data_IF_183152557793
#
_entry.id   IF_183152557793
#
_cell.length_a   1.000
_cell.length_b   1.000
_cell.length_c   1.000
_cell.angle_alpha   90.00
_cell.angle_beta   90.00
_cell.angle_gamma   90.00
#
_symmetry.space_group_name_H-M   'P 1'
#
loop_
_entity.id
_entity.type
_entity.pdbx_description
1 polymer ?
#
# COMPACT_ATOMS: atom_id res chain seq x y z
N UNK A 1 -15.72 -14.60 7.00
CA UNK A 1 -14.51 -14.98 6.75
C UNK A 1 -13.23 -14.74 6.25
N UNK A 2 -12.00 -15.22 7.15
CA UNK A 2 -10.89 -14.07 7.01
C UNK A 2 -9.34 -15.37 7.17
N UNK A 3 -8.97 -14.75 6.21
CA UNK A 3 -7.95 -16.24 5.43
C UNK A 3 -6.65 -15.65 5.55
N UNK A 4 -5.00 -16.19 5.79
CA UNK A 4 -3.90 -15.58 6.17
C UNK A 4 -2.97 -16.37 5.39
N UNK A 5 -2.86 -15.75 3.80
CA UNK A 5 -1.66 -17.11 3.20
C UNK A 5 -0.23 -16.32 3.69
N UNK A 6 0.55 -17.28 3.68
CA UNK A 6 1.78 -16.90 3.88
C UNK A 6 2.89 -16.69 2.53
N UNK A 7 2.27 -17.22 1.17
CA UNK A 7 3.04 -16.98 0.22
C UNK A 7 1.81 -16.78 -0.84
N UNK A 8 2.69 -16.99 -2.46
CA UNK A 8 1.61 -16.69 -3.37
C UNK A 8 1.20 -17.85 -3.90
N UNK A 9 1.28 -18.90 -3.94
CA UNK A 9 1.11 -20.33 -4.05
C UNK A 9 -0.78 -20.52 -3.44
N UNK A 10 -0.58 -20.72 -1.57
CA UNK A 10 -1.12 -20.24 -0.92
C UNK A 10 -2.34 -18.93 -1.22
N UNK A 11 -2.06 -17.70 -1.23
CA UNK A 11 -2.65 -16.80 -2.31
C UNK A 11 -3.54 -17.25 -3.13
N UNK A 12 -3.18 -18.10 -4.07
CA UNK A 12 -3.57 -18.13 -5.20
C UNK A 12 -4.80 -19.26 -4.97
N UNK A 13 -4.65 -20.53 -4.52
CA UNK A 13 -5.23 -21.40 -4.11
C UNK A 13 -6.42 -21.17 -2.83
N UNK A 14 -6.30 -20.15 -1.98
CA UNK A 14 -7.28 -19.53 -0.64
C UNK A 14 -7.85 -18.67 -1.73
N UNK A 15 -7.61 -18.24 -2.71
CA UNK A 15 -8.80 -17.00 -3.64
C UNK A 15 -9.49 -17.90 -4.29
N UNK A 16 -9.10 -19.24 -4.81
CA UNK A 16 -9.92 -20.02 -5.64
C UNK A 16 -11.20 -21.11 -5.00
N UNK A 17 -10.51 -21.17 -3.77
CA UNK A 17 -11.36 -21.99 -3.05
C UNK A 17 -12.50 -21.16 -2.26
N UNK A 18 -12.16 -19.95 -2.18
CA UNK A 18 -13.09 -18.85 -1.53
C UNK A 18 -14.17 -18.83 -2.57
N UNK A 19 -14.01 -18.45 -3.62
CA UNK A 19 -14.84 -17.99 -4.43
C UNK A 19 -15.12 -19.25 -5.41
N UNK A 20 -14.81 -20.18 -5.16
CA UNK A 20 -15.62 -21.22 -5.31
C UNK A 20 -16.99 -21.88 -4.50
N UNK A 21 -16.62 -21.99 -3.03
CA UNK A 21 -17.42 -21.89 -2.13
C UNK A 21 -18.17 -20.33 -2.42
N UNK A 22 -18.72 -19.49 -3.18
CA UNK A 22 -19.59 -18.89 -3.50
C UNK A 22 -19.24 -17.61 -2.57
N UNK A 23 -18.18 -17.35 -1.85
CA UNK A 23 -17.73 -16.17 -1.13
C UNK A 23 -17.51 -15.11 -2.51
N UNK A 24 -17.85 -13.77 -1.53
CA UNK A 24 -17.16 -12.64 -2.06
C UNK A 24 -15.82 -12.26 -1.79
N UNK A 25 -14.92 -12.49 -2.65
CA UNK A 25 -13.37 -12.01 -1.80
C UNK A 25 -12.66 -10.68 -2.25
N UNK A 26 -12.52 -10.43 -1.12
CA UNK A 26 -11.64 -9.44 -1.19
C UNK A 26 -10.36 -9.27 -0.43
N UNK A 27 -9.18 -8.76 -1.20
CA UNK A 27 -8.04 -9.01 -0.66
C UNK A 27 -7.37 -7.74 -0.07
N UNK A 28 -6.94 -8.24 1.16
CA UNK A 28 -6.49 -7.03 1.91
C UNK A 28 -4.98 -6.62 2.40
N UNK A 29 -4.51 -5.66 2.80
CA UNK A 29 -3.08 -5.39 3.64
C UNK A 29 -2.90 -5.17 4.64
N UNK A 30 -2.61 -3.93 4.94
CA UNK A 30 -2.85 -3.38 6.59
C UNK A 30 -4.43 -1.85 6.42
N UNK A 31 -5.06 -3.01 5.67
CA UNK A 31 -6.50 -2.46 5.58
C UNK A 31 -6.33 -0.63 6.23
N UNK A 32 -5.49 0.01 6.24
CA UNK A 32 -5.21 1.37 6.37
C UNK A 32 -5.96 2.50 5.69
N UNK A 33 -7.11 1.66 4.59
CA UNK A 33 -7.27 2.75 3.34
C UNK A 33 -8.39 1.67 3.36
N UNK A 34 -9.33 1.14 4.01
CA UNK A 34 -10.57 0.01 4.02
C UNK A 34 -11.37 0.39 4.92
N UNK A 35 -13.02 0.47 4.53
CA UNK A 35 -13.52 0.62 5.35
C UNK A 35 -15.08 -0.99 5.12
N UNK A 36 -14.76 -1.59 5.87
CA UNK A 36 -15.80 -3.04 5.74
C UNK A 36 -17.31 -2.51 5.55
N UNK A 37 -18.02 -3.62 5.09
CA UNK A 37 -19.53 -3.71 5.23
C UNK A 37 -19.76 -4.10 6.21
N UNK A 38 -20.84 -3.14 7.43
CA UNK A 38 -21.22 -4.52 8.68
C UNK A 38 -22.24 -5.45 8.64
N UNK A 39 -22.79 -5.90 7.09
CA UNK A 39 -22.97 -7.03 7.10
C UNK A 39 -21.61 -7.64 5.82
N UNK A 40 -21.44 -8.91 6.86
CA UNK A 40 -19.95 -9.17 5.89
C UNK A 40 -20.65 -10.99 5.51
N UNK A 41 -21.55 -11.46 5.87
CA UNK A 41 -21.83 -13.25 6.12
C UNK A 41 -21.79 -13.98 4.69
N UNK A 42 -21.11 -12.64 3.71
CA UNK A 42 -20.72 -13.69 2.20
C UNK A 42 -19.42 -13.20 2.00
N UNK A 43 -18.71 -12.02 2.65
CA UNK A 43 -17.29 -11.74 2.47
C UNK A 43 -16.03 -12.68 3.13
N UNK A 44 -15.53 -13.35 2.46
CA UNK A 44 -14.13 -13.38 2.67
C UNK A 44 -12.97 -12.76 2.49
N UNK A 45 -12.22 -12.47 3.48
CA UNK A 45 -11.47 -11.12 3.02
C UNK A 45 -9.78 -11.93 3.77
N UNK A 46 -8.67 -12.46 2.74
CA UNK A 46 -7.93 -12.77 2.71
C UNK A 46 -6.62 -11.36 2.94
N UNK A 47 -6.02 -11.42 3.75
CA UNK A 47 -4.88 -10.89 4.16
C UNK A 47 -4.09 -11.13 3.90
N UNK A 48 -3.46 -10.31 3.11
CA UNK A 48 -2.12 -10.60 2.44
C UNK A 48 -0.30 -10.37 3.41
N UNK A 49 -0.82 -9.86 4.74
CA UNK A 49 -0.22 -8.84 5.89
C UNK A 49 1.12 -10.18 6.09
N UNK A 50 0.70 -11.23 6.02
CA UNK A 50 1.71 -12.55 6.56
C UNK A 50 2.73 -13.17 5.38
N UNK A 51 2.83 -12.19 3.95
CA UNK A 51 3.17 -12.63 3.01
C UNK A 51 4.47 -11.56 2.74
N UNK A 52 5.36 -11.76 3.94
CA UNK A 52 6.51 -11.35 4.24
C UNK A 52 7.76 -11.20 3.70
N UNK A 53 7.53 -12.53 3.00
CA UNK A 53 9.09 -13.38 2.36
C UNK A 53 8.58 -13.28 0.49
N UNK A 54 9.67 -13.18 -0.43
CA UNK A 54 10.72 -12.50 -0.09
C UNK A 54 11.16 -10.94 0.80
N UNK A 55 11.84 -10.68 1.42
CA UNK A 55 12.87 -9.83 1.61
C UNK A 55 14.19 -9.52 1.29
N UNK A 56 14.40 -9.21 0.30
CA UNK A 56 16.03 -9.17 -0.14
C UNK A 56 16.45 -8.11 -0.78
N UNK A 57 17.88 -7.82 -0.26
CA UNK A 57 18.20 -6.62 -0.73
C UNK A 57 19.72 -7.29 -1.76
N UNK A 58 19.99 -6.23 -2.87
CA UNK A 58 21.20 -7.10 -3.56
C UNK A 58 21.59 -5.57 -4.42
N UNK A 59 22.36 -4.86 -3.82
CA UNK A 59 22.86 -3.56 -4.10
C UNK A 59 22.25 -2.53 -3.65
N UNK A 60 21.65 -1.93 -5.21
CA UNK A 60 20.20 -1.36 -5.26
C UNK A 60 18.95 -1.34 -5.38
N UNK A 61 18.74 -3.10 -5.61
CA UNK A 61 17.81 -3.65 -5.66
C UNK A 61 16.86 -4.17 -4.49
N UNK A 62 15.93 -3.88 -4.21
CA UNK A 62 14.91 -4.50 -3.21
C UNK A 62 14.42 -5.20 -3.49
N UNK A 63 13.33 -6.53 -3.31
CA UNK A 63 12.46 -7.53 -3.71
C UNK A 63 12.11 -7.60 -2.31
N UNK A 64 10.53 -7.19 -2.44
CA UNK A 64 10.00 -7.56 -1.25
C UNK A 64 8.68 -8.10 -1.46
N UNK A 65 7.97 -9.24 -0.96
CA UNK A 65 6.53 -9.70 -0.56
C UNK A 65 5.31 -8.29 -0.33
N UNK A 66 4.74 -8.87 -1.03
CA UNK A 66 3.14 -7.56 -0.85
C UNK A 66 2.72 -7.57 0.75
N UNK A 67 2.83 -8.35 1.60
CA UNK A 67 2.52 -8.12 3.11
C UNK A 67 3.71 -7.26 3.76
N UNK A 68 4.79 -6.87 3.33
CA UNK A 68 6.41 -6.42 3.93
C UNK A 68 5.22 -5.10 4.09
N UNK A 69 5.50 -4.40 5.00
CA UNK A 69 5.09 -3.18 6.01
C UNK A 69 5.79 -2.22 5.48
N UNK A 70 5.36 -0.86 4.59
CA UNK A 70 5.93 -0.17 4.22
C UNK A 70 6.76 0.78 5.27
N UNK A 71 6.71 1.61 6.36
CA UNK A 71 7.45 1.55 7.39
C UNK A 71 8.77 0.58 7.72
N UNK A 72 8.88 -0.43 7.82
CA UNK A 72 9.52 -1.45 7.72
C UNK A 72 10.52 -1.54 7.01
N UNK A 73 9.79 -1.74 5.78
CA UNK A 73 10.49 -1.98 4.29
C UNK A 73 11.77 -0.73 4.56
N UNK A 74 10.77 0.78 4.33
CA UNK A 74 11.72 1.90 4.42
C UNK A 74 12.92 2.31 5.21
N UNK A 75 12.73 1.49 7.10
CA UNK A 75 13.61 0.98 7.71
C UNK A 75 14.79 0.31 7.80
N UNK A 76 14.53 -0.43 7.18
CA UNK A 76 15.60 -1.64 6.41
C UNK A 76 16.33 -1.29 5.20
N UNK A 77 16.12 -0.99 4.35
CA UNK A 77 16.42 -0.16 3.07
C UNK A 77 17.75 1.09 3.86
N UNK A 78 16.77 2.21 4.57
CA UNK A 78 17.71 3.56 5.39
C UNK A 78 19.14 2.84 6.44
N UNK A 79 18.84 1.61 7.13
CA UNK A 79 19.98 0.77 7.42
C UNK A 79 21.53 0.67 6.92
N UNK A 80 20.47 -0.10 5.49
CA UNK A 80 21.47 -0.23 4.44
C UNK A 80 21.98 0.95 3.44
N UNK A 81 22.23 1.80 3.82
CA UNK A 81 22.27 3.14 3.35
C UNK A 81 21.64 3.25 1.90
N UNK A 82 20.30 2.67 1.34
CA UNK A 82 19.51 2.85 0.55
C UNK A 82 18.66 4.34 0.57
N UNK A 83 18.65 4.77 -0.22
CA UNK A 83 17.22 6.14 -0.73
C UNK A 83 16.39 5.50 -1.54
N UNK A 84 15.23 6.73 -1.35
CA UNK A 84 14.25 6.43 -2.43
C UNK A 84 12.67 6.06 -1.38
N UNK A 85 12.42 5.17 -0.35
CA UNK A 85 12.17 4.87 0.82
C UNK A 85 11.53 5.58 1.65
N UNK A 86 12.19 7.12 1.97
CA UNK A 86 12.07 7.93 3.09
C UNK A 86 10.19 8.47 2.93
N UNK A 87 9.83 8.53 1.88
CA UNK A 87 8.20 9.04 1.92
C UNK A 87 7.37 8.04 2.65
N UNK A 88 7.77 6.61 2.15
CA UNK A 88 6.99 5.85 2.96
C UNK A 88 7.12 5.23 4.72
N UNK A 89 7.92 5.76 5.29
CA UNK A 89 8.78 6.01 6.31
C UNK A 89 6.86 6.19 7.17
N UNK A 90 6.42 6.37 7.10
CA UNK A 90 5.02 7.49 8.05
C UNK A 90 3.85 6.28 7.48
N UNK A 91 3.83 5.97 6.10
CA UNK A 91 2.39 5.09 5.22
C UNK A 91 2.34 3.97 6.13
N UNK A 92 0.58 3.62 6.66
CA UNK A 92 0.52 2.51 7.70
C UNK A 92 -0.18 1.63 6.73
N UNK A 93 0.61 1.11 5.55
CA UNK A 93 0.22 0.55 4.40
C UNK A 93 1.43 -1.02 4.21
N UNK A 94 0.93 -1.80 3.58
CA UNK A 94 1.64 -2.72 2.91
C UNK A 94 2.32 -2.46 1.53
N UNK A 95 3.37 -3.37 0.94
CA UNK A 95 4.07 -3.31 -0.25
C UNK A 95 2.72 -3.41 -0.77
N UNK A 96 1.92 -4.25 -0.95
CA UNK A 96 0.59 -4.61 -2.13
C UNK A 96 -0.15 -3.53 -1.89
N UNK A 97 -0.57 -3.17 -0.87
CA UNK A 97 -1.89 -1.77 -0.87
C UNK A 97 -1.14 -0.99 -1.32
N UNK A 98 -0.11 -0.24 -1.19
CA UNK A 98 1.40 1.05 -1.88
C UNK A 98 1.49 0.64 -3.23
N UNK A 99 1.51 -0.70 -3.85
CA UNK A 99 1.37 -0.99 -5.23
C UNK A 99 -0.33 -0.90 -6.00
N UNK A 100 -1.09 -0.86 -5.09
CA UNK A 100 -2.55 -0.84 -5.84
C UNK A 100 -3.04 0.66 -5.96
N UNK A 101 -2.60 1.67 -4.65
CA UNK A 101 -3.08 3.03 -4.54
C UNK A 101 -1.66 3.85 -5.19
N UNK A 102 -0.74 3.29 -5.96
CA UNK A 102 0.31 4.09 -6.39
C UNK A 102 0.33 5.07 -5.09
N UNK A 103 0.88 4.55 -3.76
CA UNK A 103 0.73 5.18 -2.28
C UNK A 103 2.27 6.41 -2.25
N UNK A 104 2.25 7.44 -2.13
CA UNK A 104 2.53 8.34 -2.02
C UNK A 104 2.51 9.56 -1.03
N UNK A 105 3.97 10.16 -0.37
CA UNK A 105 3.99 11.35 0.47
C UNK A 105 5.17 12.40 0.02
N UNK A 106 4.62 13.80 0.69
CA UNK A 106 5.75 14.48 0.95
C UNK A 106 6.52 14.27 -0.53
N UNK A 107 5.98 14.29 -2.18
CA UNK A 107 6.45 14.26 -3.40
C UNK A 107 7.10 13.10 -3.79
N UNK A 108 7.10 11.82 -2.49
CA UNK A 108 7.42 10.52 -2.92
C UNK A 108 6.32 9.97 -3.55
N UNK A 109 6.67 8.90 -4.51
CA UNK A 109 5.43 7.55 -4.76
C UNK A 109 5.64 6.44 -5.33
N UNK A 110 5.27 5.62 -4.89
CA UNK A 110 5.86 3.92 -5.30
C UNK A 110 6.23 3.57 -6.39
N UNK A 111 5.39 3.93 -7.56
CA UNK A 111 6.10 4.23 -8.50
C UNK A 111 6.80 4.88 -9.53
N UNK A 112 7.62 5.59 -8.70
CA UNK A 112 8.83 6.31 -9.25
C UNK A 112 10.53 5.07 -8.90
N UNK A 113 10.18 4.43 -7.77
CA UNK A 113 10.93 3.68 -7.17
C UNK A 113 10.94 1.92 -7.75
N UNK A 114 9.68 1.54 -8.32
CA UNK A 114 9.05 -0.02 -8.80
C UNK A 114 10.02 -0.13 -10.15
N UNK A 115 10.74 -1.34 -9.81
CA UNK A 115 11.06 -1.80 -11.26
C UNK A 115 10.31 -2.80 -12.05
N UNK A 116 9.57 -3.98 -11.17
CA UNK A 116 8.92 -4.82 -11.93
C UNK A 116 7.73 -5.17 -10.50
N UNK A 117 6.92 -5.93 -10.83
CA UNK A 117 5.76 -6.44 -10.23
C UNK A 117 5.46 -7.73 -10.33
N UNK A 118 5.54 -9.08 -10.07
CA UNK A 118 4.91 -10.33 -10.20
C UNK A 118 3.69 -9.76 -9.22
N UNK A 119 2.78 -10.70 -10.20
CA UNK A 119 1.16 -10.58 -10.18
C UNK A 119 0.62 -12.02 -10.40
N UNK A 120 -0.52 -11.90 -9.60
CA UNK A 120 -1.37 -13.15 -9.74
C UNK A 120 -2.38 -12.95 -10.53
N UNK A 121 -3.05 -13.61 -11.43
CA UNK A 121 -3.89 -13.68 -12.55
C UNK A 121 -5.40 -14.20 -11.66
N UNK A 122 -6.10 -13.33 -10.92
CA UNK A 122 -7.58 -13.97 -10.58
C UNK A 122 -7.90 -15.05 -11.27
N UNK A 123 -8.25 -14.50 -12.87
CA UNK A 123 -8.64 -15.24 -14.02
C UNK A 123 -8.36 -17.10 -13.63
N UNK A 124 -7.24 -17.30 -13.71
CA UNK A 124 -6.47 -18.67 -14.68
C UNK A 124 -5.75 -19.19 -13.70
N UNK A 125 -4.92 -18.11 -12.27
CA UNK A 125 -4.25 -18.77 -11.31
C UNK A 125 -3.00 -18.44 -11.74
N UNK A 126 -2.49 -17.76 -13.09
CA UNK A 126 -1.29 -18.15 -13.31
C UNK A 126 -0.62 -17.03 -12.63
N UNK A 127 0.79 -16.77 -12.62
CA UNK A 127 1.34 -15.75 -12.40
C UNK A 127 2.60 -15.14 -13.60
N UNK A 128 2.51 -14.17 -14.02
CA UNK A 128 3.64 -13.08 -14.35
C UNK A 128 3.87 -12.27 -13.84
N UNK A 129 4.92 -11.63 -14.44
CA UNK A 129 5.97 -10.11 -14.31
C UNK A 129 5.40 -9.11 -15.08
N UNK A 130 5.06 -8.10 -14.73
CA UNK A 130 5.09 -6.49 -15.00
C UNK A 130 5.81 -5.90 -14.82
N UNK A 131 5.97 -4.98 -15.97
CA UNK A 131 7.41 -4.04 -15.77
C UNK A 131 6.66 -2.91 -15.01
N UNK A 132 7.74 -1.92 -14.72
CA UNK A 132 6.82 -0.95 -14.12
C UNK A 132 6.24 0.26 -15.11
N UNK A 133 6.27 0.67 -16.16
CA UNK A 133 5.12 1.01 -17.42
C UNK A 133 4.15 0.22 -17.33
N UNK A 134 4.28 -1.25 -17.44
CA UNK A 134 2.74 -1.84 -17.39
C UNK A 134 1.65 -1.90 -16.52
N UNK A 135 2.38 -1.32 -15.31
CA UNK A 135 1.72 -0.66 -14.01
C UNK A 135 0.87 0.06 -14.25
N UNK A 136 1.12 0.85 -14.94
CA UNK A 136 0.44 2.30 -15.63
C UNK A 136 0.23 3.44 -14.11
N UNK A 137 1.55 3.43 -13.39
CA UNK A 137 1.51 4.41 -12.32
C UNK A 137 1.07 5.82 -12.42
N UNK A 138 0.35 6.17 -11.85
CA UNK A 138 -0.23 7.59 -11.59
C UNK A 138 -0.92 8.15 -10.54
N UNK A 139 -1.33 9.44 -10.05
CA UNK A 139 -1.95 10.01 -9.03
C UNK A 139 -2.60 9.03 -8.47
N UNK A 140 -2.55 7.94 -7.52
CA UNK A 140 -3.99 7.39 -6.46
C UNK A 140 -4.45 6.13 -7.87
N UNK A 141 -3.85 6.03 -8.35
CA UNK A 141 -4.26 4.98 -9.92
C UNK A 141 -3.06 4.06 -10.30
N UNK A 142 -3.33 3.19 -10.98
CA UNK A 142 -2.82 1.80 -11.28
C UNK A 142 -2.99 0.90 -11.75
N UNK A 143 -2.84 -0.37 -12.83
CA UNK A 143 -3.65 -1.38 -13.60
C UNK A 143 -3.99 -2.06 -12.43
N UNK A 144 -3.77 -1.88 -11.63
CA UNK A 144 -4.55 -3.29 -10.01
C UNK A 144 -5.74 -2.40 -10.18
N UNK A 145 -6.05 -1.09 -10.00
CA UNK A 145 -7.67 -0.47 -9.71
C UNK A 145 -8.21 -0.73 -10.88
N UNK A 146 -7.65 -0.34 -12.27
CA UNK A 146 -8.66 -0.83 -13.36
C UNK A 146 -9.17 -2.42 -13.72
N UNK A 147 -7.84 -2.89 -13.50
CA UNK A 147 -8.02 -4.32 -13.73
C UNK A 147 -7.94 -4.95 -12.39
N UNK A 148 -9.23 -5.40 -12.09
CA UNK A 148 -9.50 -6.04 -10.61
C UNK A 148 -9.06 -7.59 -10.97
N UNK A 149 -9.23 -8.68 -11.86
CA UNK A 149 -8.39 -9.66 -11.92
C UNK A 149 -6.85 -9.77 -11.69
N UNK A 150 -5.85 -8.72 -11.45
CA UNK A 150 -5.02 -8.66 -11.35
C UNK A 150 -4.29 -8.52 -9.81
N UNK A 151 -3.64 -9.52 -8.91
CA UNK A 151 -2.92 -9.33 -7.66
C UNK A 151 -1.94 -8.78 -7.51
N UNK A 152 -1.47 -7.89 -6.82
CA UNK A 152 0.09 -7.79 -6.78
C UNK A 152 0.75 -8.98 -5.52
N UNK A 153 1.62 -9.49 -6.26
CA UNK A 153 2.07 -10.56 -4.75
C UNK A 153 3.45 -10.34 -4.28
N UNK A 154 3.92 -9.83 -5.02
CA UNK A 154 5.78 -9.09 -5.05
C UNK A 154 6.17 -8.13 -5.88
N UNK A 155 7.28 -7.59 -5.20
CA UNK A 155 7.90 -6.04 -6.63
C UNK A 155 9.18 -5.84 -6.11
N UNK A 156 9.57 -5.96 -6.82
CA UNK A 156 10.94 -5.25 -6.79
C UNK A 156 11.51 -3.44 -7.43
N UNK A 157 11.95 -3.37 -6.29
CA UNK A 157 12.46 -1.74 -6.35
C UNK A 157 13.60 -0.94 -6.61
N UNK A 158 14.01 -0.26 -7.37
CA UNK A 158 15.09 0.26 -7.76
C UNK A 158 15.57 1.37 -6.66
N UNK A 159 16.50 1.70 -5.49
CA UNK A 159 17.03 2.37 -4.70
C UNK A 159 18.53 3.05 -5.36
N UNK A 160 18.26 3.66 -4.54
CA UNK A 160 19.91 4.78 -4.54
C UNK A 160 20.79 4.76 -3.61
N UNK A 161 21.97 4.15 -3.04
CA UNK A 161 22.72 4.68 -2.53
C UNK A 161 23.01 5.44 -2.27
N UNK A 162 22.81 5.99 -0.74
CA UNK A 162 23.11 7.42 -0.14
C UNK A 162 23.34 7.16 1.38
N UNK A 163 23.59 8.53 2.15
CA UNK A 163 23.91 8.22 3.58
C UNK A 163 23.08 7.38 4.80
N UNK A 164 22.98 6.80 5.53
CA UNK A 164 22.40 5.84 6.85
C UNK A 164 21.72 6.76 7.22
N UNK A 165 22.45 7.84 7.96
CA UNK A 165 22.56 8.70 8.70
C UNK A 165 21.64 10.12 7.87
N UNK A 166 21.39 10.26 6.58
CA UNK A 166 21.06 11.75 5.98
C UNK A 166 19.95 10.99 5.84
N UNK A 167 19.50 9.96 5.36
CA UNK A 167 18.21 9.34 4.97
C UNK A 167 17.24 8.85 6.51
N UNK A 168 18.35 8.48 7.52
CA UNK A 168 17.41 8.21 8.71
C UNK A 168 16.73 9.98 9.30
N UNK A 169 17.57 10.74 9.15
CA UNK A 169 16.90 12.64 9.94
C UNK A 169 16.22 12.39 8.73
N UNK A 170 16.18 12.34 7.30
CA UNK A 170 14.82 12.64 6.72
C UNK A 170 13.66 11.81 7.45
N UNK A 171 13.92 10.59 7.12
CA UNK A 171 12.64 9.85 7.37
C UNK A 171 12.14 10.37 9.09
N UNK A 172 13.04 10.65 9.96
CA UNK A 172 12.32 11.61 11.64
C UNK A 172 11.49 12.95 11.26
N UNK A 173 12.10 13.66 10.22
CA UNK A 173 11.61 15.01 9.81
C UNK A 173 9.87 14.93 9.38
N UNK A 174 9.72 13.74 8.72
CA UNK A 174 8.56 13.44 7.78
C UNK A 174 7.36 12.71 8.71
N UNK A 175 8.44 11.92 10.00
CA UNK A 175 7.22 11.85 10.78
C UNK A 175 6.63 12.71 11.68
N UNK A 176 7.99 13.23 12.19
CA UNK A 176 7.49 14.36 13.23
C UNK A 176 6.64 15.43 12.18
N UNK A 177 6.63 15.76 11.09
CA UNK A 177 5.65 16.56 10.46
C UNK A 177 4.37 15.75 10.07
N UNK A 178 4.24 14.59 10.01
CA UNK A 178 3.31 13.91 10.07
C UNK A 178 2.47 13.97 11.26
N UNK A 179 2.88 13.64 12.65
CA UNK A 179 2.51 13.92 13.71
C UNK A 179 1.55 15.14 13.99
N UNK A 180 2.44 16.48 13.24
CA UNK A 180 2.12 17.35 13.65
C UNK A 180 0.75 17.63 12.77
N UNK A 181 0.32 16.87 11.70
CA UNK A 181 -0.34 17.33 10.74
C UNK A 181 -1.69 16.27 10.76
N UNK A 182 -1.76 15.36 11.58
CA UNK A 182 -1.94 14.25 11.50
C UNK A 182 -2.94 13.86 12.88
N UNK A 183 -4.31 13.53 13.49
CA UNK A 183 -4.56 13.38 15.08
C UNK A 183 -4.38 11.74 14.74
N UNK A 184 -2.95 11.13 14.88
CA UNK A 184 -2.85 10.07 14.83
C UNK A 184 -3.20 8.93 16.38
N UNK A 185 -3.71 9.92 17.52
CA UNK A 185 -4.31 9.39 18.11
C UNK A 185 -5.53 8.80 17.92
N UNK A 186 -6.24 8.97 17.20
CA UNK A 186 -7.53 8.46 16.68
C UNK A 186 -7.51 8.12 15.33
N UNK A 187 -8.57 6.66 15.76
CA UNK A 187 -8.68 5.67 14.32
C UNK A 187 -9.13 6.84 12.84
N UNK A 188 -8.81 6.06 12.05
CA UNK A 188 -8.57 7.21 10.23
C UNK A 188 -8.47 6.06 9.52
N UNK A 189 -9.40 6.49 8.58
CA UNK A 189 -9.12 5.89 6.84
C UNK A 189 -8.11 6.54 6.22
N UNK A 190 -7.83 7.53 6.65
CA UNK A 190 -6.83 8.04 5.64
C UNK A 190 -7.74 9.40 5.06
N UNK A 191 -7.20 9.99 3.66
CA UNK A 191 -7.94 11.28 3.33
C UNK A 191 -8.62 10.48 1.85
N UNK A 192 -10.56 10.67 2.47
CA UNK A 192 -11.58 9.74 1.85
C UNK A 192 -11.35 10.58 0.16
N UNK A 193 -10.80 11.90 0.07
CA UNK A 193 -11.10 12.62 -1.24
C UNK A 193 -9.62 12.72 -1.76
N UNK A 194 -9.90 12.27 -2.83
CA UNK A 194 -8.49 12.01 -3.90
C UNK A 194 -8.13 14.01 -4.11
N UNK A 195 -6.92 14.10 -3.93
CA UNK A 195 -6.77 15.72 -3.70
C UNK A 195 -7.38 16.47 -5.86
N UNK A 196 -7.96 17.29 -5.66
CA UNK A 196 -8.47 17.81 -6.92
C UNK A 196 -7.31 18.85 -7.37
N UNK A 197 -7.44 19.08 -8.89
CA UNK A 197 -6.13 19.53 -9.63
C UNK A 197 -6.56 21.19 -9.03
N UNK A 198 -4.81 21.51 -8.64
CA UNK A 198 -5.14 23.43 -8.37
C UNK A 198 -5.45 23.46 -6.92
N UNK A 199 -5.93 22.55 -6.63
CA UNK A 199 -6.46 23.08 -4.94
C UNK A 199 -6.07 21.75 -3.83
N UNK A 200 -6.40 21.63 -2.15
CA UNK A 200 -6.39 20.26 -1.56
C UNK A 200 -8.05 20.54 -1.36
N UNK A 201 -7.99 19.26 -0.75
CA UNK A 201 -9.64 18.54 -0.68
C UNK A 201 -9.77 19.10 1.06
N UNK A 202 -8.58 19.05 2.13
CA UNK A 202 -8.90 19.57 3.47
C UNK A 202 -9.32 21.29 3.27
N UNK A 203 -8.33 21.85 2.23
CA UNK A 203 -8.82 23.15 2.36
C UNK A 203 -10.65 23.77 1.77
N UNK A 204 -10.78 23.04 0.75
CA UNK A 204 -12.60 22.83 0.32
C UNK A 204 -13.59 22.67 1.04
N UNK A 205 -12.96 21.10 2.31
CA UNK A 205 -14.01 21.11 3.27
C UNK A 205 -14.12 22.06 4.24
N UNK A 206 -12.44 23.13 4.40
CA UNK A 206 -12.93 23.98 5.57
C UNK A 206 -13.66 25.33 4.82
N UNK A 207 -13.38 25.75 3.41
CA UNK A 207 -14.15 26.38 2.89
C UNK A 207 -15.23 26.63 2.79
N UNK A 208 -16.13 25.25 2.96
CA UNK A 208 -17.42 24.80 2.92
C UNK A 208 -17.79 24.94 4.22
N UNK A 209 -16.92 25.53 5.53
CA UNK A 209 -17.84 24.96 7.47
C UNK A 209 -17.79 23.93 7.44
N UNK A 210 -16.94 22.63 6.84
CA UNK A 210 -17.77 21.47 7.22
C UNK A 210 -16.21 21.12 8.40
N UNK A 211 -14.77 22.24 8.68
CA UNK A 211 -14.78 21.16 9.38
C UNK A 211 -15.01 21.04 11.00
N UNK A 212 -14.44 19.80 11.23
CA UNK A 212 -15.28 19.27 12.84
C UNK A 212 -16.72 19.04 12.51
N UNK A 213 -17.17 19.00 11.30
CA UNK A 213 -18.48 18.29 11.33
C UNK A 213 -18.44 16.78 11.46
N UNK A 214 -19.68 16.79 12.36
CA UNK A 214 -19.59 14.89 12.66
C UNK A 214 -20.93 14.58 12.68
N UNK A 215 -21.01 13.23 12.52
CA UNK A 215 -22.34 12.53 12.43
C UNK A 215 -22.39 10.99 13.37
N UNK A 216 -22.83 11.31 14.31
CA UNK A 216 -22.73 10.27 15.22
C UNK A 216 -21.06 10.37 16.15
N UNK A 217 -20.34 9.16 15.52
CA UNK A 217 -19.00 9.50 16.34
C UNK A 217 -17.75 9.47 15.36
N UNK A 218 -18.47 9.90 13.93
CA UNK A 218 -17.40 9.98 12.99
C UNK A 218 -17.66 11.60 12.48
N UNK A 219 -16.16 12.36 12.23
CA UNK A 219 -15.44 13.53 11.75
C UNK A 219 -14.65 13.83 11.18
#
# INVERSE_FOLDING_TARGET
YALFPENKEMLRDAFFEAKESGFSVVLAGGTSNMLFPDDASRLCVIFTKRMTSPLTFDRTLVTAGCGVMLPYLSKEAAKRGLSGLEFACGIPGTVGGALFMNAGAYGGETGQIVKDVTVLSKKDGTFSRLSAADCAFSYRHTIFSENRDLCAVEATFFLREGNEAEITARCRELLASRREKQPLEYPSCGSTFKRPEGNFAGKLIEDCGLKGFSVGGAS
#
